data_IF_669079822621
#
_entry.id   IF_669079822621
#
_cell.length_a   1.000
_cell.length_b   1.000
_cell.length_c   1.000
_cell.angle_alpha   90.00
_cell.angle_beta   90.00
_cell.angle_gamma   90.00
#
_symmetry.space_group_name_H-M   'P 1'
#
loop_
_entity.id
_entity.type
_entity.pdbx_description
1 polymer ?
#
# COMPACT_ATOMS: atom_id res chain seq x y z
N UNK A 1 -6.23 -11.54 6.11
CA UNK A 1 -7.70 -10.60 5.28
C UNK A 1 -8.30 -9.54 6.52
N UNK A 2 -8.79 -10.21 7.50
CA UNK A 2 -9.91 -9.61 8.46
C UNK A 2 -9.68 -8.16 8.53
N UNK A 3 -8.51 -7.62 8.85
CA UNK A 3 -8.27 -6.29 9.18
C UNK A 3 -8.56 -5.22 7.87
N UNK A 4 -8.53 -5.59 6.63
CA UNK A 4 -8.35 -4.75 5.56
C UNK A 4 -10.25 -4.60 5.07
N UNK A 5 -10.89 -5.87 5.85
CA UNK A 5 -12.49 -5.95 5.56
C UNK A 5 -12.95 -5.18 6.81
N UNK A 6 -12.28 -4.85 7.84
CA UNK A 6 -12.95 -3.86 8.93
C UNK A 6 -12.58 -2.55 8.77
N UNK A 7 -11.76 -2.19 7.92
CA UNK A 7 -11.10 -0.83 7.64
C UNK A 7 -12.22 -0.40 6.47
N UNK A 8 -12.17 -1.55 5.65
CA UNK A 8 -14.14 -1.16 4.77
C UNK A 8 -15.13 -0.49 5.01
N UNK A 9 -15.31 -1.33 6.21
CA UNK A 9 -16.66 -1.44 6.76
C UNK A 9 -16.62 0.10 7.48
N UNK A 10 -15.54 -0.12 8.61
CA UNK A 10 -15.44 1.57 8.91
C UNK A 10 -15.21 2.84 8.29
N UNK A 11 -15.03 2.76 6.89
CA UNK A 11 -14.49 3.70 6.36
C UNK A 11 -16.39 4.12 5.34
N UNK A 12 -16.85 3.12 4.75
CA UNK A 12 -17.79 3.06 4.43
C UNK A 12 -18.92 3.54 6.08
N UNK A 13 -18.99 3.00 6.85
CA UNK A 13 -20.05 3.88 7.87
C UNK A 13 -19.60 5.30 8.02
N UNK A 14 -18.42 6.00 7.84
CA UNK A 14 -17.97 7.20 7.82
C UNK A 14 -18.27 8.03 7.18
N UNK A 15 -18.27 7.30 5.98
CA UNK A 15 -18.62 8.01 4.28
C UNK A 15 -20.31 8.28 4.45
N UNK A 16 -20.97 7.68 5.22
CA UNK A 16 -22.02 7.70 5.65
C UNK A 16 -22.87 8.73 6.26
N UNK A 17 -22.24 8.91 7.66
CA UNK A 17 -22.55 9.86 8.58
C UNK A 17 -22.10 11.14 7.64
N UNK A 18 -20.95 11.28 7.06
CA UNK A 18 -20.66 12.50 6.55
C UNK A 18 -21.59 12.95 5.18
N UNK A 19 -22.14 12.10 4.69
CA UNK A 19 -23.21 12.20 3.36
C UNK A 19 -24.68 12.49 4.42
N UNK A 20 -25.15 12.46 5.74
CA UNK A 20 -26.26 11.86 6.42
C UNK A 20 -27.46 11.45 5.88
N UNK A 21 -26.54 9.88 5.34
CA UNK A 21 -27.43 9.09 4.84
C UNK A 21 -27.60 7.97 5.82
N UNK A 22 -28.54 7.33 6.22
CA UNK A 22 -29.32 6.14 6.63
C UNK A 22 -29.56 4.91 6.04
N UNK A 23 -29.26 3.73 6.78
CA UNK A 23 -29.84 2.71 5.84
C UNK A 23 -31.26 2.98 5.36
N UNK A 24 -32.28 3.77 5.86
CA UNK A 24 -33.08 3.30 5.41
C UNK A 24 -33.55 3.94 3.61
N UNK A 25 -32.18 5.05 3.15
CA UNK A 25 -32.57 5.80 1.94
C UNK A 25 -31.78 5.03 0.56
N UNK A 26 -31.78 3.63 1.19
CA UNK A 26 -31.37 2.19 0.52
C UNK A 26 -30.16 2.75 -0.46
N UNK A 27 -29.22 4.08 -0.58
CA UNK A 27 -28.39 4.40 -1.37
C UNK A 27 -27.32 3.19 -1.12
N UNK A 28 -27.56 3.15 -2.68
CA UNK A 28 -26.22 1.92 -3.08
C UNK A 28 -24.95 2.23 -3.08
N UNK A 29 -23.92 1.62 -2.67
CA UNK A 29 -22.32 2.24 -2.24
C UNK A 29 -21.71 2.80 -3.48
N UNK A 30 -22.47 2.32 -4.80
CA UNK A 30 -21.48 3.04 -5.80
C UNK A 30 -21.93 4.10 -5.54
N UNK A 31 -23.07 5.35 -5.71
CA UNK A 31 -23.74 6.37 -5.30
C UNK A 31 -22.54 7.17 -4.10
N UNK A 32 -22.51 5.91 -3.43
CA UNK A 32 -22.01 6.96 -2.14
C UNK A 32 -20.24 7.07 -2.49
N UNK A 33 -19.59 6.57 -3.11
CA UNK A 33 -18.65 6.31 -3.98
C UNK A 33 -18.56 7.33 -4.82
N UNK A 34 -19.18 7.88 -5.91
CA UNK A 34 -19.17 8.93 -7.04
C UNK A 34 -19.42 10.00 -6.17
N UNK A 35 -20.47 9.91 -5.23
CA UNK A 35 -20.28 11.63 -4.59
C UNK A 35 -19.22 12.02 -3.76
N UNK A 36 -18.47 11.01 -2.77
CA UNK A 36 -17.17 11.05 -2.15
C UNK A 36 -16.01 11.38 -2.61
N UNK A 37 -15.66 10.50 -4.26
CA UNK A 37 -14.50 9.93 -4.78
C UNK A 37 -13.63 9.78 -3.94
N UNK A 38 -13.60 9.37 -2.88
CA UNK A 38 -12.55 8.87 -1.38
C UNK A 38 -12.17 7.74 -2.12
N UNK A 39 -10.88 7.39 -2.00
CA UNK A 39 -10.37 6.02 -2.90
C UNK A 39 -10.45 5.23 -1.86
N UNK A 40 -10.95 3.62 -2.02
CA UNK A 40 -10.85 2.62 -1.53
C UNK A 40 -9.72 2.28 -0.47
N UNK A 41 -9.53 2.17 1.13
CA UNK A 41 -8.56 1.97 1.86
C UNK A 41 -7.66 0.94 1.40
N UNK A 42 -8.60 -0.22 1.45
CA UNK A 42 -7.96 -1.64 1.04
C UNK A 42 -6.97 -1.35 -0.26
N UNK A 43 -7.64 -0.55 -1.54
CA UNK A 43 -6.01 -0.54 -2.58
C UNK A 43 -5.09 0.60 -2.06
N UNK A 44 -5.12 1.27 -1.35
CA UNK A 44 -4.22 2.48 -0.46
C UNK A 44 -2.79 1.43 -0.08
N UNK A 45 -3.86 0.71 1.15
CA UNK A 45 -2.94 -0.23 1.88
C UNK A 45 -2.27 -1.15 0.74
N UNK A 46 -2.66 -1.85 0.13
CA UNK A 46 -1.76 -3.04 -0.86
C UNK A 46 -0.71 -1.73 -1.74
N UNK A 47 -1.32 -0.83 -2.20
CA UNK A 47 -0.53 -0.09 -3.12
C UNK A 47 0.86 0.26 -2.04
N UNK A 48 0.79 0.73 -0.91
CA UNK A 48 1.56 1.06 0.21
C UNK A 48 2.85 -0.01 0.36
N UNK A 49 1.82 -1.59 0.64
CA UNK A 49 2.87 -2.42 0.97
C UNK A 49 3.76 -2.81 -0.04
N UNK A 50 2.96 -2.84 -1.63
CA UNK A 50 3.97 -3.11 -2.77
C UNK A 50 4.87 -2.08 -2.79
N UNK A 51 4.95 -0.39 -2.64
CA UNK A 51 5.86 0.56 -2.90
C UNK A 51 6.79 0.24 -1.94
N UNK A 52 6.71 -0.27 -0.54
CA UNK A 52 7.67 -0.64 0.46
C UNK A 52 8.13 -1.75 -0.11
N UNK A 53 7.89 -2.76 -0.30
CA UNK A 53 8.37 -3.93 -1.01
C UNK A 53 9.05 -4.06 -1.75
N UNK A 54 8.92 -3.18 -3.05
CA UNK A 54 9.59 -2.69 -4.02
C UNK A 54 10.74 -1.80 -4.04
N UNK A 55 10.82 -0.59 -2.85
CA UNK A 55 11.59 -0.04 -2.15
C UNK A 55 12.54 -1.29 -1.33
N UNK A 56 12.64 -2.00 -0.59
CA UNK A 56 13.43 -3.06 -0.29
C UNK A 56 14.12 -3.65 -1.24
N UNK A 57 13.36 -4.70 -2.36
CA UNK A 57 14.09 -5.03 -3.17
C UNK A 57 15.42 -4.07 -3.90
N UNK A 58 14.79 -2.80 -4.22
CA UNK A 58 15.95 -1.95 -4.77
C UNK A 58 17.20 -1.47 -4.16
N UNK A 59 16.94 -1.63 -2.49
CA UNK A 59 17.73 -0.84 -1.36
C UNK A 59 18.76 -2.11 -1.20
N UNK A 60 17.92 -3.72 -1.24
CA UNK A 60 18.98 -4.47 -1.19
C UNK A 60 19.81 -5.11 -2.57
N UNK A 61 19.19 -4.61 -3.63
CA UNK A 61 20.33 -4.76 -4.96
C UNK A 61 21.13 -3.74 -4.78
N UNK A 62 20.91 -2.76 -4.56
CA UNK A 62 22.13 -1.36 -4.13
C UNK A 62 23.25 -1.48 -3.56
N UNK A 63 23.04 -2.40 -2.48
CA UNK A 63 23.78 -2.77 -1.17
C UNK A 63 24.71 -3.90 -1.05
N UNK A 64 24.18 -4.86 -2.21
CA UNK A 64 24.97 -6.36 -2.46
C UNK A 64 25.72 -6.45 -3.15
N UNK A 65 26.00 -5.13 -4.37
CA UNK A 65 27.26 -4.95 -5.37
C UNK A 65 28.17 -4.59 -4.62
N UNK A 66 28.41 -3.89 -3.70
CA UNK A 66 29.45 -2.73 -3.44
C UNK A 66 29.99 -3.32 -2.09
N UNK A 67 29.92 -4.18 -1.71
CA UNK A 67 30.27 -5.32 -0.64
C UNK A 67 31.38 -6.10 -1.51
N UNK A 68 30.33 -6.76 -2.41
CA UNK A 68 31.00 -7.89 -3.98
C UNK A 68 32.55 -7.64 -4.51
N UNK A 69 32.71 -6.18 -5.19
CA UNK A 69 33.28 -5.74 -5.70
C UNK A 69 34.74 -5.35 -5.09
N UNK A 70 34.87 -4.58 -3.87
CA UNK A 70 35.57 -4.29 -2.68
C UNK A 70 36.36 -5.52 -2.55
N UNK A 71 36.03 -6.69 -1.94
CA UNK A 71 36.46 -7.64 -1.43
C UNK A 71 36.91 -8.96 -2.57
N UNK A 72 36.88 -8.62 -4.11
CA UNK A 72 37.26 -9.49 -5.40
C UNK A 72 38.62 -8.89 -5.56
N UNK A 73 38.50 -7.15 -5.51
CA UNK A 73 40.04 -6.63 -6.06
C UNK A 73 41.48 -6.63 -4.91
N UNK A 74 40.87 -6.91 -3.86
CA UNK A 74 42.19 -7.12 -2.64
C UNK A 74 42.81 -9.05 -2.80
N UNK A 75 42.31 -9.84 -3.32
CA UNK A 75 42.44 -10.71 -3.81
C UNK A 75 43.02 -11.59 -4.71
N UNK A 76 43.65 -10.38 -5.91
CA UNK A 76 44.54 -10.88 -6.91
C UNK A 76 45.54 -11.03 -6.70
N UNK A 77 46.51 -11.99 -6.52
CA UNK A 77 47.90 -11.73 -6.73
C UNK A 77 48.59 -11.50 -7.79
N UNK A 78 48.99 -10.06 -7.41
CA UNK A 78 50.49 -9.25 -8.15
C UNK A 78 51.45 -10.39 -8.24
N UNK A 79 51.96 -11.15 -9.56
CA UNK A 79 52.75 -11.67 -9.36
C UNK A 79 53.98 -10.50 -10.20
#
# INVERSE_FOLDING_TARGET
MGLIRRLRVTQRAMKRDMLGVSLRDQIRNVEIRRRTEVTDIAQRVTKLRWQWARHIVRTCSEKGWTLGSQGAEMAAPHW
#
